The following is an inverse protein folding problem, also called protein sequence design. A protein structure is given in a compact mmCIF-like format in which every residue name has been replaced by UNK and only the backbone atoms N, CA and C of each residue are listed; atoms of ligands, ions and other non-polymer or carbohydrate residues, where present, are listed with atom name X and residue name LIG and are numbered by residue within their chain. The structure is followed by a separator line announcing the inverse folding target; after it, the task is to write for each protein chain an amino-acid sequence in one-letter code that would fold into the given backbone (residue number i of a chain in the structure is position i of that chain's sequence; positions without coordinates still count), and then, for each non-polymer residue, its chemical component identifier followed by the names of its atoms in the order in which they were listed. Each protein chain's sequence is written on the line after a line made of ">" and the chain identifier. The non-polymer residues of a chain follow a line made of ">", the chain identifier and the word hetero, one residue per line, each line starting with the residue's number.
data_IF_365798869686
#
_entry.id   IF_365798869686
#
_cell.length_a   1.000
_cell.length_b   1.000
_cell.length_c   1.000
_cell.angle_alpha   90.00
_cell.angle_beta   90.00
_cell.angle_gamma   90.00
#
_symmetry.space_group_name_H-M   'P 1'
#
loop_
_entity.id
_entity.type
_entity.pdbx_description
1 polymer ?
#
# COMPACT_ATOMS: atom_id res chain seq x y z
N UNK A 1 -18.06 30.32 23.12
CA UNK A 1 -18.61 28.73 23.49
C UNK A 1 -19.32 28.18 22.03
N UNK A 2 -20.22 29.25 21.16
CA UNK A 2 -21.00 29.22 20.25
C UNK A 2 -20.21 28.81 19.02
N UNK A 3 -19.28 29.17 18.73
CA UNK A 3 -18.06 29.06 17.39
C UNK A 3 -17.77 27.52 17.35
N UNK A 4 -17.61 26.60 18.39
CA UNK A 4 -17.16 25.44 17.88
C UNK A 4 -18.09 24.75 17.96
N UNK A 5 -19.44 24.93 18.78
CA UNK A 5 -20.46 23.83 18.76
C UNK A 5 -20.85 24.03 17.40
N UNK A 6 -20.81 24.56 16.18
CA UNK A 6 -21.06 24.95 14.84
C UNK A 6 -20.12 24.43 13.95
N UNK A 7 -18.83 24.43 14.16
CA UNK A 7 -17.71 23.50 13.62
C UNK A 7 -17.86 22.25 13.63
N UNK A 8 -18.06 21.68 14.76
CA UNK A 8 -18.71 20.04 15.19
C UNK A 8 -19.99 19.61 14.58
N UNK A 9 -20.86 20.06 14.40
CA UNK A 9 -22.37 20.27 13.87
C UNK A 9 -21.70 19.96 12.20
N UNK A 10 -21.09 21.05 11.52
CA UNK A 10 -20.57 20.48 10.19
C UNK A 10 -19.79 19.06 10.02
N UNK A 11 -18.99 18.98 10.90
CA UNK A 11 -18.30 18.50 10.10
C UNK A 11 -18.93 16.51 11.01
N UNK A 12 -19.92 16.74 11.42
CA UNK A 12 -20.60 15.65 11.62
C UNK A 12 -21.13 15.14 10.53
N UNK A 13 -22.17 16.63 9.92
CA UNK A 13 -23.39 16.30 8.44
C UNK A 13 -22.22 15.87 7.44
N UNK A 14 -20.80 16.59 7.34
CA UNK A 14 -20.26 16.33 6.32
C UNK A 14 -19.64 14.62 6.08
N UNK A 15 -19.55 14.27 7.35
CA UNK A 15 -19.17 12.68 7.63
C UNK A 15 -20.45 12.08 6.83
N UNK A 16 -21.25 12.31 8.02
CA UNK A 16 -22.74 11.41 7.68
C UNK A 16 -22.98 11.06 5.93
N UNK A 17 -22.99 12.35 5.44
CA UNK A 17 -23.13 12.45 4.10
C UNK A 17 -22.14 11.98 2.82
N UNK A 18 -20.61 12.02 3.87
CA UNK A 18 -20.30 11.10 2.77
C UNK A 18 -20.36 9.53 2.91
N UNK A 19 -20.02 9.34 4.49
CA UNK A 19 -20.68 7.91 4.51
C UNK A 19 -21.99 7.76 4.15
N UNK A 20 -23.31 8.47 4.09
CA UNK A 20 -23.99 7.74 3.65
C UNK A 20 -24.21 7.59 1.97
N UNK A 21 -23.39 8.79 1.41
CA UNK A 21 -23.57 8.90 0.14
C UNK A 21 -22.93 7.23 -0.25
N UNK A 22 -21.34 7.27 0.13
CA UNK A 22 -20.67 5.37 -0.50
C UNK A 22 -21.48 4.00 0.58
N UNK A 23 -22.74 4.37 1.09
CA UNK A 23 -23.56 3.36 1.49
C UNK A 23 -24.21 3.02 0.61
N UNK A 24 -24.79 4.11 0.03
CA UNK A 24 -26.00 4.06 -1.03
C UNK A 24 -25.72 3.76 -2.86
N UNK A 25 -23.86 4.11 -2.71
CA UNK A 25 -23.34 4.15 -3.89
C UNK A 25 -23.06 2.70 -3.87
N UNK A 26 -23.88 1.64 -4.64
CA UNK A 26 -23.59 0.47 -5.24
C UNK A 26 -22.67 0.92 -6.12
N UNK A 27 -23.14 1.42 -6.51
CA UNK A 27 -21.58 1.68 -8.05
C UNK A 27 -20.46 2.00 -7.28
N UNK A 28 -20.11 1.95 -5.76
CA UNK A 28 -18.70 2.08 -6.24
C UNK A 28 -18.37 0.67 -5.23
N UNK A 29 -19.18 -0.20 -5.31
CA UNK A 29 -18.41 -1.54 -5.16
C UNK A 29 -18.36 -2.02 -6.61
N UNK A 30 -19.46 -1.51 -7.49
CA UNK A 30 -19.36 -2.26 -8.46
C UNK A 30 -18.59 -1.61 -9.53
N UNK A 31 -17.72 -0.55 -9.29
CA UNK A 31 -17.12 -0.03 -10.05
C UNK A 31 -15.40 -0.91 -10.08
N UNK A 32 -14.70 -1.16 -8.70
CA UNK A 32 -13.77 -2.09 -8.30
C UNK A 32 -13.91 -3.13 -8.60
N UNK A 33 -14.96 -3.92 -9.03
CA UNK A 33 -15.64 -5.12 -9.70
C UNK A 33 -15.47 -5.31 -11.04
N UNK A 34 -15.30 -4.27 -12.18
CA UNK A 34 -15.27 -3.51 -13.44
C UNK A 34 -14.33 -3.19 -13.81
N UNK A 35 -13.17 -2.66 -13.45
CA UNK A 35 -12.09 -1.78 -14.17
C UNK A 35 -11.33 -3.23 -14.34
N UNK A 36 -11.48 -3.71 -15.41
CA UNK A 36 -10.66 -3.95 -16.38
C UNK A 36 -8.95 -3.78 -15.53
N UNK A 37 -8.40 -4.23 -14.94
CA UNK A 37 -6.92 -4.00 -14.88
C UNK A 37 -6.61 -4.14 -15.93
N UNK A 38 -5.59 -3.06 -16.71
CA UNK A 38 -5.14 -2.82 -17.58
C UNK A 38 -3.64 -4.10 -18.19
N UNK A 39 -3.84 -4.71 -18.52
CA UNK A 39 -2.77 -5.80 -18.55
C UNK A 39 -1.43 -4.63 -18.74
N UNK A 40 -0.57 -5.03 -18.24
CA UNK A 40 1.14 -4.44 -18.21
C UNK A 40 1.15 -3.70 -17.12
N UNK A 41 0.37 -2.89 -16.29
CA UNK A 41 -0.08 -1.71 -15.02
C UNK A 41 1.26 -2.85 -13.98
N UNK A 42 1.45 -2.25 -13.19
CA UNK A 42 2.42 -2.85 -11.91
C UNK A 42 1.46 -3.65 -11.17
N UNK A 43 0.14 -3.12 -10.66
CA UNK A 43 -0.62 -3.34 -9.80
C UNK A 43 -1.31 -4.88 -10.83
N UNK A 44 -1.38 -5.03 -12.05
CA UNK A 44 -1.97 -6.51 -12.90
C UNK A 44 -0.45 -7.23 -12.53
N UNK A 45 0.45 -7.11 -12.34
CA UNK A 45 2.02 -7.64 -12.33
C UNK A 45 1.91 -7.91 -10.99
N UNK A 46 1.34 -7.33 -9.87
CA UNK A 46 1.89 -7.67 -8.30
C UNK A 46 0.27 -8.73 -7.88
N UNK A 47 -1.00 -8.25 -8.65
CA UNK A 47 -1.90 -8.93 -7.92
C UNK A 47 -2.06 -10.40 -8.61
N UNK A 48 -1.07 -10.92 -10.10
CA UNK A 48 -1.37 -11.98 -10.47
C UNK A 48 -0.24 -12.91 -10.15
N UNK A 49 1.11 -12.53 -9.42
CA UNK A 49 1.80 -12.69 -8.52
C UNK A 49 1.56 -13.44 -7.21
N UNK A 50 0.60 -12.57 -7.00
CA UNK A 50 -0.20 -12.39 -5.78
C UNK A 50 -0.80 -14.21 -5.48
N UNK A 51 -2.14 -13.71 -7.17
CA UNK A 51 -2.68 -15.28 -6.92
C UNK A 51 -2.23 -16.56 -7.56
N UNK A 52 -1.21 -16.67 -8.40
CA UNK A 52 -1.08 -17.51 -9.45
C UNK A 52 0.87 -17.98 -8.66
N UNK A 53 1.30 -17.22 -8.08
CA UNK A 53 2.53 -17.61 -7.30
C UNK A 53 2.54 -17.49 -5.78
N UNK A 54 2.39 -17.08 -5.55
CA UNK A 54 1.66 -17.08 -4.02
C UNK A 54 0.70 -17.53 -3.46
N UNK A 55 0.07 -17.70 -4.31
CA UNK A 55 -1.06 -18.16 -3.90
C UNK A 55 -2.42 -17.98 -2.67
N UNK A 56 -2.45 -16.59 -2.64
CA UNK A 56 -2.86 -15.90 -1.27
C UNK A 56 -4.75 -16.17 -1.68
N UNK A 57 -5.17 -15.40 -0.50
CA UNK A 57 -6.79 -15.60 -0.70
C UNK A 57 -6.92 -14.15 -0.87
N UNK A 58 -8.17 -14.13 -1.48
CA UNK A 58 -8.72 -12.77 -2.03
C UNK A 58 -8.73 -11.60 -0.59
N UNK A 59 -9.16 -11.61 0.38
CA UNK A 59 -8.90 -10.51 1.35
C UNK A 59 -7.82 -10.07 1.74
N UNK A 60 -6.27 -11.29 1.57
CA UNK A 60 -4.80 -11.12 1.59
C UNK A 60 -4.49 -10.24 0.62
N UNK A 61 -4.79 -10.68 -0.85
CA UNK A 61 -4.71 -10.12 -2.32
C UNK A 61 -4.91 -8.40 -2.16
N UNK A 62 -6.48 -8.33 -1.76
CA UNK A 62 -6.68 -6.94 -1.83
C UNK A 62 -6.13 -5.71 -0.65
N UNK A 63 -5.93 -6.41 0.21
CA UNK A 63 -5.19 -5.71 1.74
C UNK A 63 -3.77 -5.39 1.28
N UNK A 64 -2.62 -6.30 0.66
CA UNK A 64 -1.72 -6.10 -0.19
C UNK A 64 -1.65 -4.59 -1.11
N UNK A 65 -2.56 -5.12 -1.80
CA UNK A 65 -2.73 -4.20 -3.28
C UNK A 65 -3.23 -2.83 -2.85
N UNK A 66 -4.33 -2.62 -1.58
CA UNK A 66 -4.82 -1.53 -1.38
C UNK A 66 -3.56 -0.75 -0.28
N UNK A 67 -2.77 -1.36 0.25
CA UNK A 67 -1.60 -1.02 0.72
C UNK A 67 -0.31 -0.47 -0.33
N UNK A 68 -0.09 -1.22 -1.17
CA UNK A 68 0.46 -0.92 -2.31
C UNK A 68 0.37 1.04 -2.62
N UNK A 69 -0.95 0.63 -3.08
CA UNK A 69 -1.49 2.25 -3.85
C UNK A 69 -1.37 2.49 -2.62
N UNK A 70 -1.67 2.82 -1.35
CA UNK A 70 -1.29 4.12 -0.25
C UNK A 70 0.18 4.03 -0.50
N UNK A 71 1.01 3.28 -0.29
CA UNK A 71 2.44 3.84 0.04
C UNK A 71 3.20 4.59 -1.76
N UNK A 72 2.27 4.00 -2.70
CA UNK A 72 2.79 4.76 -4.49
C UNK A 72 1.82 6.15 -3.68
N UNK A 73 0.66 6.37 -3.47
CA UNK A 73 0.57 7.94 -3.73
C UNK A 73 1.59 8.80 -2.59
N UNK A 74 1.85 8.15 -1.72
CA UNK A 74 2.60 8.75 -0.61
C UNK A 74 4.00 9.33 -1.04
N UNK A 75 4.23 8.19 -1.82
CA UNK A 75 5.78 8.51 -2.72
C UNK A 75 5.95 9.36 -3.99
N UNK A 76 4.57 9.46 -4.50
CA UNK A 76 4.21 10.33 -5.57
C UNK A 76 3.96 12.09 -5.01
N UNK A 77 3.70 12.11 -3.49
CA UNK A 77 3.43 13.57 -3.02
C UNK A 77 4.54 14.03 -2.49
N UNK A 78 5.48 12.92 -1.83
CA UNK A 78 6.47 13.30 -1.67
C UNK A 78 7.96 14.03 -2.45
N UNK A 79 7.69 13.42 -3.16
CA UNK A 79 8.44 12.83 -4.85
C UNK A 79 8.12 14.50 -5.59
N UNK A 80 6.87 15.41 -5.26
CA UNK A 80 6.50 16.48 -5.60
C UNK A 80 6.08 16.29 -6.99
N UNK A 81 5.04 14.90 -7.15
CA UNK A 81 4.61 14.38 -8.50
C UNK A 81 3.50 14.93 -8.26
N UNK A 82 2.53 14.61 -9.93
CA UNK A 82 0.96 15.88 -9.93
C UNK A 82 0.73 14.04 -9.72
N UNK A 83 -0.25 14.86 -8.84
CA UNK A 83 -1.48 13.26 -8.36
C UNK A 83 -2.99 13.82 -8.99
N UNK A 84 -3.44 12.73 -9.88
CA UNK A 84 -4.67 13.05 -9.96
C UNK A 84 -5.60 12.57 -8.93
N UNK A 85 -7.07 13.79 -8.76
CA UNK A 85 -7.72 13.85 -8.12
C UNK A 85 -8.53 12.51 -7.46
N UNK A 86 -8.93 11.23 -8.71
CA UNK A 86 -9.42 10.19 -8.27
C UNK A 86 -8.50 9.92 -7.78
N UNK A 87 -7.16 9.29 -8.28
CA UNK A 87 -6.24 8.73 -6.95
C UNK A 87 -6.29 8.60 -5.94
N UNK A 88 -6.39 10.27 -5.48
CA UNK A 88 -6.14 10.57 -4.11
C UNK A 88 -7.38 10.26 -3.50
N UNK A 89 -8.49 10.72 -3.86
CA UNK A 89 -9.86 9.82 -3.28
C UNK A 89 -9.58 8.60 -2.81
N UNK A 90 -9.57 7.93 -3.95
CA UNK A 90 -9.17 6.29 -3.95
C UNK A 90 -8.02 5.79 -2.97
N UNK A 91 -7.17 6.64 -2.59
CA UNK A 91 -5.71 6.19 -1.58
C UNK A 91 -6.65 6.48 -0.25
N UNK A 92 -7.02 7.65 0.10
CA UNK A 92 -8.04 8.18 1.00
C UNK A 92 -8.72 6.88 1.46
N UNK A 93 -9.59 6.41 0.74
CA UNK A 93 -10.92 5.81 1.25
C UNK A 93 -9.75 4.53 1.56
N UNK A 94 -8.71 3.56 0.69
CA UNK A 94 -7.99 2.77 1.28
C UNK A 94 -7.61 2.87 2.26
N UNK A 95 -7.01 3.84 2.31
CA UNK A 95 -6.11 4.12 3.79
C UNK A 95 -6.97 4.49 4.95
N UNK A 96 -8.44 4.90 5.08
CA UNK A 96 -9.05 4.83 6.11
C UNK A 96 -9.91 4.44 6.36
N UNK A 97 -10.57 3.31 5.39
CA UNK A 97 -11.96 2.58 5.75
C UNK A 97 -11.18 1.26 5.11
N UNK A 98 -10.63 1.21 3.50
CA UNK A 98 -10.17 -0.62 3.16
C UNK A 98 -9.29 -0.96 3.93
N UNK A 99 -8.05 -0.60 4.62
CA UNK A 99 -7.09 -1.25 4.96
C UNK A 99 -7.77 -1.71 6.20
N UNK A 100 -8.74 -1.30 7.23
CA UNK A 100 -8.82 -1.11 8.57
C UNK A 100 -9.33 -1.97 8.62
N UNK A 101 -10.61 -1.76 7.78
CA UNK A 101 -11.91 -2.79 7.47
C UNK A 101 -11.60 -4.61 6.65
N UNK A 102 -10.69 -4.66 6.14
CA UNK A 102 -10.27 -5.49 6.02
C UNK A 102 -10.19 -6.77 6.73
N UNK A 103 -11.04 -8.44 6.53
CA UNK A 103 -11.24 -9.02 7.42
C UNK A 103 -9.79 -9.61 7.85
N UNK A 104 -8.16 -9.68 6.57
CA UNK A 104 -7.34 -10.64 6.68
C UNK A 104 -6.58 -9.67 7.91
N UNK A 105 -6.51 -8.13 7.70
CA UNK A 105 -5.86 -7.35 8.49
C UNK A 105 -6.36 -7.53 9.95
N UNK A 106 -7.62 -7.41 10.21
CA UNK A 106 -8.17 -7.35 11.39
C UNK A 106 -8.09 -8.95 11.65
N UNK A 107 -7.68 -10.36 11.45
CA UNK A 107 -7.28 -11.25 12.10
C UNK A 107 -5.57 -11.22 12.36
N UNK A 108 -4.82 -10.00 11.45
CA UNK A 108 -3.75 -10.21 11.89
C UNK A 108 -3.16 -8.94 12.06
N UNK A 109 -3.72 -8.18 12.88
CA UNK A 109 -3.48 -6.48 13.07
C UNK A 109 -1.86 -6.64 14.10
N UNK A 110 -2.28 -7.74 14.75
CA UNK A 110 -1.10 -7.57 15.97
C UNK A 110 0.06 -7.78 15.32
N UNK A 111 0.69 -8.51 14.14
CA UNK A 111 1.63 -9.00 13.30
C UNK A 111 1.68 -7.63 12.32
N UNK A 112 0.52 -7.27 11.44
CA UNK A 112 0.67 -6.67 10.64
C UNK A 112 1.12 -5.08 10.82
N UNK A 113 0.85 -4.60 11.69
CA UNK A 113 0.70 -3.16 12.07
C UNK A 113 2.09 -2.92 12.47
N UNK A 114 2.88 -3.71 13.43
CA UNK A 114 4.21 -3.27 13.86
C UNK A 114 4.99 -3.35 12.46
N UNK A 115 4.94 -4.33 11.23
CA UNK A 115 5.66 -4.33 10.22
C UNK A 115 5.52 -3.33 9.18
N UNK A 116 4.07 -2.82 9.06
CA UNK A 116 4.13 -1.73 8.27
C UNK A 116 4.69 -0.17 8.82
N UNK A 117 4.51 0.00 9.86
CA UNK A 117 5.39 1.17 10.81
C UNK A 117 6.71 0.60 10.69
N UNK A 118 6.89 -0.06 10.77
CA UNK A 118 8.92 -0.72 10.15
C UNK A 118 9.01 -0.38 8.95
N UNK A 119 8.11 -1.04 7.96
CA UNK A 119 8.66 -0.40 6.71
C UNK A 119 8.67 1.21 6.45
N UNK A 120 7.36 1.70 6.87
CA UNK A 120 7.38 3.20 6.75
C UNK A 120 8.64 4.12 7.40
N UNK A 121 8.88 3.15 8.66
CA UNK A 121 10.47 3.85 9.35
C UNK A 121 12.12 3.79 8.26
N UNK A 122 11.84 2.70 7.47
CA UNK A 122 12.49 2.16 6.77
C UNK A 122 12.27 2.85 5.29
N UNK A 123 11.18 3.35 4.88
CA UNK A 123 10.93 3.97 3.86
C UNK A 123 11.92 5.41 4.36
N UNK A 124 11.22 5.92 5.06
CA UNK A 124 11.76 7.68 5.59
C UNK A 124 12.90 7.55 5.86
N UNK A 125 14.16 6.54 6.41
CA UNK A 125 15.32 6.56 6.42
C UNK A 125 15.89 6.49 5.35
N UNK A 126 15.69 6.06 4.51
CA UNK A 126 16.46 5.34 3.32
C UNK A 126 16.09 7.13 1.93
N UNK A 127 15.20 7.55 2.07
CA UNK A 127 14.56 8.94 1.77
C UNK A 127 15.46 10.06 2.29
N UNK A 128 16.05 9.93 3.27
CA UNK A 128 16.47 11.07 3.88
C UNK A 128 17.99 10.90 3.83
N UNK A 129 18.42 9.23 3.62
CA UNK A 129 19.80 9.44 2.53
C UNK A 129 19.94 9.90 1.62
N UNK A 130 19.04 9.44 0.68
CA UNK A 130 18.83 9.92 -0.95
C UNK A 130 19.15 11.06 -1.00
N UNK A 131 17.84 12.08 -0.26
CA UNK A 131 17.99 13.46 0.02
C UNK A 131 18.93 14.84 0.20
N UNK A 132 19.94 13.50 0.68
CA UNK A 132 21.55 14.06 1.19
C UNK A 132 22.67 13.26 0.38
N UNK A 133 21.90 13.03 -1.02
CA UNK A 133 22.98 12.75 -1.75
C UNK A 133 23.96 11.52 -1.31
N UNK A 134 23.48 10.21 -0.62
CA UNK A 134 24.11 9.58 -0.25
C UNK A 134 23.42 8.47 -0.81
N UNK A 135 23.00 8.44 -1.07
CA UNK A 135 22.22 6.53 -1.70
C UNK A 135 22.64 5.18 -1.72
N UNK A 136 22.64 4.71 -1.46
CA UNK A 136 23.45 3.42 -1.37
C UNK A 136 22.83 2.36 -1.55
N UNK A 137 23.41 1.02 -1.79
CA UNK A 137 23.06 -0.33 -1.53
C UNK A 137 22.10 -1.04 -0.41
N UNK A 138 22.01 -0.24 0.87
CA UNK A 138 21.40 -0.37 2.46
C UNK A 138 20.06 0.31 1.85
N UNK A 139 20.51 1.63 1.81
CA UNK A 139 19.09 2.80 0.92
C UNK A 139 18.01 2.00 0.50
N UNK A 140 18.51 1.54 -0.92
CA UNK A 140 17.64 0.22 -1.84
C UNK A 140 17.24 -0.61 -1.30
N UNK A 141 17.48 -1.45 -0.49
CA UNK A 141 17.07 -2.66 0.52
C UNK A 141 16.13 -1.90 1.30
N UNK A 142 16.52 -1.07 2.33
CA UNK A 142 15.29 -0.13 3.08
C UNK A 142 14.15 -0.02 2.86
N UNK A 143 13.90 0.58 1.31
CA UNK A 143 12.82 0.87 0.24
C UNK A 143 12.09 0.16 0.18
N UNK A 144 12.42 -1.13 0.27
CA UNK A 144 12.07 -2.44 -0.56
C UNK A 144 10.76 -3.15 0.69
N UNK A 145 10.66 -2.12 1.96
CA UNK A 145 10.06 -2.92 3.39
C UNK A 145 8.54 -2.89 2.85
N UNK A 146 8.18 -3.12 1.92
CA UNK A 146 6.95 -3.26 1.48
C UNK A 146 6.98 -4.94 1.54
N UNK A 147 7.75 -5.60 0.63
CA UNK A 147 8.33 -7.04 0.73
C UNK A 147 8.34 -7.90 1.82
N UNK A 148 8.83 -7.59 2.91
CA UNK A 148 9.07 -7.80 4.12
C UNK A 148 7.32 -8.33 4.72
N UNK A 149 6.34 -7.42 4.55
CA UNK A 149 5.25 -7.51 4.78
C UNK A 149 4.78 -8.60 3.53
N UNK A 150 4.95 -8.32 2.80
CA UNK A 150 3.96 -9.66 1.27
C UNK A 150 4.70 -11.50 2.20
N UNK A 151 6.09 -11.24 2.51
CA UNK A 151 6.64 -12.49 2.79
C UNK A 151 5.58 -12.97 4.27
N UNK A 152 5.78 -11.71 4.91
CA UNK A 152 4.90 -12.21 6.30
C UNK A 152 3.55 -12.72 6.07
N UNK A 153 3.24 -11.90 5.57
CA UNK A 153 1.73 -12.11 4.46
C UNK A 153 1.58 -13.80 4.50
N UNK A 154 2.39 -14.26 3.73
CA UNK A 154 3.08 -15.88 2.81
C UNK A 154 2.90 -16.86 4.32
N UNK A 155 3.61 -15.97 5.18
CA UNK A 155 3.77 -17.09 6.26
C UNK A 155 2.65 -16.95 7.63
N UNK A 156 1.52 -15.77 7.60
CA UNK A 156 0.45 -16.21 7.92
C UNK A 156 -0.42 -16.94 7.37
N UNK A 157 -0.36 -16.83 5.80
CA UNK A 157 -1.77 -17.43 5.19
C UNK A 157 -0.81 -19.46 5.23
N UNK A 158 0.17 -19.58 5.19
CA UNK A 158 1.21 -20.69 4.42
C UNK A 158 1.78 -21.19 5.46
N UNK A 159 2.15 -20.35 6.88
CA UNK A 159 2.94 -21.29 7.89
C UNK A 159 4.50 -20.85 7.42
N UNK A 160 5.38 -21.09 8.55
CA UNK A 160 6.86 -20.60 8.29
C UNK A 160 7.29 -21.80 7.05
N UNK A 161 7.14 -22.89 7.27
CA UNK A 161 7.73 -23.50 6.24
C UNK A 161 7.66 -23.34 5.12
N UNK A 162 6.56 -23.20 4.65
CA UNK A 162 6.36 -22.17 3.11
C UNK A 162 6.61 -20.84 2.89
N UNK A 163 6.70 -20.21 3.71
CA UNK A 163 7.86 -18.67 4.00
C UNK A 163 8.86 -19.08 3.77
N UNK A 164 9.49 -19.77 4.31
CA UNK A 164 11.65 -20.39 3.91
C UNK A 164 11.64 -20.90 2.86
N UNK A 165 10.18 -21.63 2.29
CA UNK A 165 10.72 -21.89 0.94
C UNK A 165 10.28 -21.13 -0.45
N UNK A 166 9.72 -20.08 -0.01
CA UNK A 166 8.94 -19.02 -1.21
C UNK A 166 9.78 -17.98 -1.20
N UNK A 167 10.51 -17.31 -0.29
CA UNK A 167 10.88 -16.38 -0.03
C UNK A 167 11.58 -15.51 -0.60
N UNK A 168 12.90 -16.73 -1.49
CA UNK A 168 13.32 -16.22 -2.44
C UNK A 168 12.40 -15.64 -3.75
N UNK A 169 11.77 -16.31 -3.79
CA UNK A 169 10.72 -15.44 -5.00
C UNK A 169 10.06 -14.56 -4.72
N UNK A 170 9.53 -14.29 -3.49
CA UNK A 170 9.04 -12.93 -2.67
C UNK A 170 10.15 -11.59 -3.13
N UNK A 171 11.54 -12.24 -2.94
CA UNK A 171 12.45 -10.98 -3.05
C UNK A 171 12.71 -10.55 -4.58
N UNK A 172 12.38 -11.39 -5.30
CA UNK A 172 12.33 -11.19 -6.90
C UNK A 172 11.03 -10.54 -7.56
N UNK A 173 10.21 -10.21 -6.61
CA UNK A 173 9.32 -9.44 -6.85
C UNK A 173 9.26 -7.57 -6.73
N UNK A 174 10.25 -7.16 -6.44
CA UNK A 174 10.74 -6.03 -6.35
C UNK A 174 10.75 -5.78 -7.90
N UNK A 175 11.20 -6.09 -8.32
CA UNK A 175 11.48 -5.66 -9.84
C UNK A 175 12.11 -4.90 -10.11
N UNK A 176 13.02 -4.02 -9.66
CA UNK A 176 13.94 -2.87 -9.74
C UNK A 176 15.17 -3.65 -9.30
N UNK A 177 16.17 -2.95 -10.37
CA UNK A 177 17.59 -3.50 -9.99
C UNK A 177 18.48 -2.23 -9.16
N UNK A 178 19.81 -2.91 -8.22
CA UNK A 178 20.47 -1.87 -7.66
C UNK A 178 20.71 -0.87 -8.58
N UNK A 179 21.33 -1.76 -9.70
CA UNK A 179 21.89 -0.71 -10.97
C UNK A 179 20.74 0.04 -11.61
N UNK A 180 19.75 0.45 -11.88
CA UNK A 180 18.41 1.50 -11.90
C UNK A 180 18.36 2.28 -11.18
N UNK A 181 18.24 1.79 -9.71
CA UNK A 181 18.10 2.97 -8.23
C UNK A 181 19.55 3.60 -8.80
N UNK A 182 20.93 3.33 -8.35
CA UNK A 182 21.70 3.55 -8.48
C UNK A 182 22.15 4.94 -9.37
N UNK A 183 21.78 4.29 -10.44
CA UNK A 183 21.48 5.55 -11.50
C UNK A 183 20.15 6.74 -11.65
N UNK A 184 19.53 6.24 -11.57
CA UNK A 184 18.31 7.01 -10.77
C UNK A 184 18.78 8.16 -9.89
N UNK A 185 19.51 8.07 -8.99
CA UNK A 185 19.65 8.73 -7.77
C UNK A 185 21.34 9.50 -8.04
N UNK A 186 22.02 9.18 -9.39
CA UNK A 186 23.08 9.53 -9.68
C UNK A 186 22.77 11.33 -10.37
N UNK A 187 21.23 11.11 -11.15
CA UNK A 187 21.07 11.96 -12.12
C UNK A 187 19.90 13.05 -11.51
N UNK A 188 19.21 13.32 -10.29
CA UNK A 188 19.00 13.49 -9.12
C UNK A 188 19.32 14.43 -8.59
#
# INVERSE_FOLDING_TARGET
>A
MTRIRYFIAKGKQIVIRLIHRALTSSRWLSSRKSTMLKSGTPEYWLRRNFVEVLDLPDDAIEWLIDLWQVVQLFDDIVDGDKIDRDDADAAIWAALVGLPANPFYQAHFTVLLPLVSTAILKWKASDTVELAGNACATSFVWRAGYYDIVLATVQLVHGTQAAMEIGHVVLKLYGESLEEYMKEMSNA
#
